data_IF_237808190623
#
_entry.id   IF_237808190623
#
_cell.length_a   1.000
_cell.length_b   1.000
_cell.length_c   1.000
_cell.angle_alpha   90.00
_cell.angle_beta   90.00
_cell.angle_gamma   90.00
#
_symmetry.space_group_name_H-M   'P 1'
#
loop_
_entity.id
_entity.type
_entity.pdbx_description
1 polymer ?
#
# COMPACT_ATOMS: atom_id res chain seq x y z
N UNK A 1 45.29 -17.62 -75.62
CA UNK A 1 46.28 -16.29 -75.38
C UNK A 1 46.71 -15.63 -74.46
N UNK A 2 47.84 -16.23 -73.73
CA UNK A 2 49.27 -16.72 -73.98
C UNK A 2 49.95 -17.32 -72.97
N UNK A 3 50.41 -17.85 -73.56
CA UNK A 3 51.78 -18.85 -72.39
C UNK A 3 52.93 -17.71 -71.33
N UNK A 4 53.08 -18.19 -70.79
CA UNK A 4 54.20 -19.23 -70.30
C UNK A 4 54.74 -19.76 -68.68
N UNK A 5 54.89 -20.41 -68.08
CA UNK A 5 56.29 -21.56 -68.32
C UNK A 5 56.98 -21.09 -66.85
N UNK A 6 57.29 -22.14 -66.03
CA UNK A 6 58.37 -22.89 -65.38
C UNK A 6 58.65 -21.80 -64.91
N UNK A 7 59.78 -22.48 -63.56
CA UNK A 7 60.00 -23.72 -63.67
C UNK A 7 60.61 -24.49 -61.71
N UNK A 8 60.82 -25.43 -61.21
CA UNK A 8 62.07 -26.10 -60.61
C UNK A 8 62.25 -25.44 -59.38
N UNK A 9 62.06 -26.76 -58.22
CA UNK A 9 63.04 -27.29 -57.37
C UNK A 9 62.97 -26.78 -56.14
N UNK A 10 63.69 -27.60 -54.69
CA UNK A 10 63.16 -27.53 -53.80
C UNK A 10 64.02 -27.30 -52.39
N UNK A 11 63.59 -27.71 -51.20
CA UNK A 11 64.14 -27.63 -50.17
C UNK A 11 64.71 -26.95 -49.40
N UNK A 12 64.51 -26.02 -48.39
CA UNK A 12 64.90 -26.52 -47.08
C UNK A 12 64.46 -26.07 -45.73
N UNK A 13 64.74 -26.71 -44.98
CA UNK A 13 64.10 -25.78 -43.30
C UNK A 13 64.12 -24.43 -42.87
N UNK A 14 63.25 -24.26 -41.64
CA UNK A 14 62.90 -23.03 -41.28
C UNK A 14 61.75 -22.88 -40.34
N UNK A 15 61.92 -23.48 -39.47
CA UNK A 15 60.90 -23.52 -38.46
C UNK A 15 60.96 -21.79 -38.05
N UNK A 16 59.50 -21.56 -37.42
CA UNK A 16 59.25 -20.30 -37.24
C UNK A 16 57.38 -20.66 -36.69
N UNK A 17 57.46 -21.20 -35.57
CA UNK A 17 56.16 -21.18 -34.79
C UNK A 17 55.93 -19.57 -35.14
N UNK A 18 54.75 -18.86 -35.82
CA UNK A 18 53.97 -17.86 -35.39
C UNK A 18 52.86 -18.13 -34.80
N UNK A 19 53.25 -17.72 -33.10
CA UNK A 19 52.21 -17.71 -32.34
C UNK A 19 51.31 -16.61 -32.81
N UNK A 20 49.96 -17.03 -33.60
CA UNK A 20 48.76 -16.39 -33.42
C UNK A 20 47.82 -16.30 -32.20
N UNK A 21 48.51 -15.52 -31.28
CA UNK A 21 47.68 -15.17 -30.31
C UNK A 21 46.78 -14.13 -30.59
N UNK A 22 45.67 -15.08 -30.75
CA UNK A 22 44.50 -14.54 -30.54
C UNK A 22 43.98 -13.70 -29.21
N UNK A 23 44.40 -12.62 -29.52
CA UNK A 23 44.16 -11.25 -28.38
C UNK A 23 42.14 -11.70 -28.14
N UNK A 24 42.25 -12.39 -27.04
CA UNK A 24 40.64 -12.43 -26.72
C UNK A 24 40.69 -11.52 -25.84
N UNK A 25 39.79 -10.76 -26.33
CA UNK A 25 39.04 -9.53 -25.58
C UNK A 25 38.57 -9.67 -24.18
N UNK A 26 39.55 -9.13 -23.21
CA UNK A 26 39.26 -9.65 -21.79
C UNK A 26 37.75 -9.40 -21.66
N UNK A 27 37.28 -11.14 -21.25
CA UNK A 27 35.78 -10.99 -20.85
C UNK A 27 35.08 -10.06 -19.52
N UNK A 28 34.39 -8.85 -19.55
CA UNK A 28 34.31 -8.29 -18.06
C UNK A 28 34.40 -9.06 -17.13
N UNK A 29 35.22 -8.34 -16.29
CA UNK A 29 35.50 -9.16 -15.28
C UNK A 29 34.38 -9.00 -14.24
N UNK A 30 33.23 -9.65 -13.93
CA UNK A 30 32.23 -9.46 -13.16
C UNK A 30 32.75 -9.31 -11.55
N UNK A 31 32.20 -8.58 -10.97
CA UNK A 31 32.44 -8.37 -9.32
C UNK A 31 31.96 -9.29 -8.72
N UNK A 32 32.77 -9.91 -7.72
CA UNK A 32 32.59 -11.01 -6.99
C UNK A 32 31.23 -10.80 -6.63
N UNK A 33 29.98 -10.38 -6.33
CA UNK A 33 28.90 -10.17 -6.07
C UNK A 33 27.68 -10.61 -7.34
N UNK A 34 28.54 -10.24 -8.64
CA UNK A 34 28.07 -10.66 -9.44
C UNK A 34 28.21 -11.96 -10.33
N UNK A 35 28.80 -12.39 -9.82
CA UNK A 35 29.76 -13.61 -10.05
C UNK A 35 28.64 -14.83 -9.36
N UNK A 36 28.07 -14.46 -8.29
CA UNK A 36 27.13 -15.16 -7.47
C UNK A 36 26.24 -15.84 -8.50
N UNK A 37 25.55 -17.00 -8.49
CA UNK A 37 24.09 -17.42 -8.69
C UNK A 37 23.24 -16.54 -7.82
N UNK A 38 21.92 -16.86 -8.99
CA UNK A 38 20.83 -15.68 -8.34
C UNK A 38 20.11 -15.45 -7.53
N UNK A 39 20.09 -17.02 -7.04
CA UNK A 39 19.49 -17.64 -5.38
C UNK A 39 20.29 -16.94 -4.38
N UNK A 40 21.93 -16.78 -4.44
CA UNK A 40 22.18 -16.25 -3.46
C UNK A 40 22.42 -14.77 -3.67
N UNK A 41 22.42 -14.09 -4.57
CA UNK A 41 21.81 -12.49 -5.25
C UNK A 41 20.66 -12.34 -4.12
N UNK A 42 19.71 -13.20 -4.15
CA UNK A 42 18.47 -12.64 -3.77
C UNK A 42 18.53 -13.03 -2.52
N UNK A 43 19.05 -13.96 -1.76
CA UNK A 43 19.14 -14.34 -0.45
C UNK A 43 19.58 -12.76 0.13
N UNK A 44 20.69 -12.26 -0.70
CA UNK A 44 21.62 -11.26 0.22
C UNK A 44 20.81 -9.99 0.21
N UNK A 45 19.62 -9.80 -1.00
CA UNK A 45 18.34 -8.80 -1.15
C UNK A 45 17.86 -8.97 0.25
N UNK A 46 17.28 -10.09 0.44
CA UNK A 46 16.01 -10.41 1.24
C UNK A 46 16.59 -10.09 2.78
N UNK A 47 18.21 -10.58 2.95
CA UNK A 47 18.92 -9.95 4.48
C UNK A 47 18.72 -8.66 4.28
N UNK A 48 19.42 -7.85 3.62
CA UNK A 48 19.30 -6.77 3.78
C UNK A 48 18.11 -5.36 3.39
N UNK A 49 17.31 -6.19 2.93
CA UNK A 49 16.53 -5.21 2.22
C UNK A 49 16.86 -3.82 1.43
N UNK A 50 18.31 -3.86 0.77
CA UNK A 50 18.26 -2.54 0.11
C UNK A 50 17.78 -2.16 -1.24
N UNK A 51 16.35 -1.46 -1.24
CA UNK A 51 16.01 -1.02 -2.57
C UNK A 51 16.68 -0.57 -3.60
N UNK A 52 17.90 0.34 -3.18
CA UNK A 52 19.30 0.49 -4.26
C UNK A 52 20.06 -0.84 -4.38
N UNK A 53 19.98 -1.53 -3.94
CA UNK A 53 21.17 -2.63 -4.76
C UNK A 53 20.74 -3.18 -6.11
N UNK A 54 19.71 -3.17 -6.77
CA UNK A 54 19.39 -3.42 -8.27
C UNK A 54 19.96 -2.19 -9.26
N UNK A 55 20.14 -1.14 -8.27
CA UNK A 55 21.21 0.10 -9.12
C UNK A 55 22.40 -0.07 -9.10
N UNK A 56 22.98 -0.93 -8.50
CA UNK A 56 24.47 -0.97 -8.69
C UNK A 56 25.10 -1.81 -9.69
N UNK A 57 24.30 -2.37 -10.28
CA UNK A 57 24.40 -3.20 -11.79
C UNK A 57 23.19 -3.85 -12.27
N UNK A 58 23.51 -3.66 -13.40
CA UNK A 58 22.42 -4.35 -14.58
C UNK A 58 21.78 -5.18 -14.38
N UNK A 59 22.96 -6.48 -14.12
CA UNK A 59 22.97 -7.90 -13.86
C UNK A 59 22.10 -8.09 -13.04
N UNK A 60 22.21 -7.35 -11.50
CA UNK A 60 21.82 -7.50 -10.35
C UNK A 60 20.35 -6.65 -10.57
N UNK A 61 20.12 -5.82 -10.90
CA UNK A 61 18.83 -5.33 -11.51
C UNK A 61 18.31 -6.43 -12.16
N UNK A 62 18.31 -7.12 -13.38
CA UNK A 62 17.85 -8.12 -14.01
C UNK A 62 16.99 -9.29 -13.15
N UNK A 63 18.16 -9.82 -12.04
CA UNK A 63 17.85 -10.79 -11.32
C UNK A 63 16.74 -10.58 -10.50
N UNK A 64 16.99 -9.18 -9.50
CA UNK A 64 15.96 -8.62 -8.15
C UNK A 64 14.99 -8.58 -9.12
N UNK A 65 14.30 -7.78 -10.45
CA UNK A 65 13.51 -7.57 -10.98
C UNK A 65 12.25 -8.28 -11.68
N UNK A 66 12.20 -9.29 -10.66
CA UNK A 66 11.07 -10.37 -10.80
C UNK A 66 9.63 -9.58 -9.91
N UNK A 67 8.78 -10.14 -10.80
CA UNK A 67 7.09 -9.65 -9.77
C UNK A 67 7.00 -10.08 -8.84
N UNK A 68 7.49 -11.37 -8.54
CA UNK A 68 7.51 -12.23 -7.44
C UNK A 68 7.82 -11.32 -5.92
N UNK A 69 9.59 -10.89 -6.67
CA UNK A 69 10.06 -10.03 -5.53
C UNK A 69 9.51 -8.87 -5.14
N UNK A 70 8.49 -8.18 -5.91
CA UNK A 70 8.11 -6.93 -5.73
C UNK A 70 6.83 -7.10 -4.65
N UNK A 71 6.24 -8.40 -4.91
CA UNK A 71 4.89 -9.00 -4.15
C UNK A 71 5.46 -9.29 -3.03
N UNK A 72 6.59 -10.04 -2.51
CA UNK A 72 7.18 -10.01 -0.91
C UNK A 72 7.85 -8.87 -0.75
N UNK A 73 8.31 -7.96 -1.41
CA UNK A 73 8.48 -6.63 -0.91
C UNK A 73 7.58 -5.59 -0.18
N UNK A 74 6.32 -5.71 -1.14
CA UNK A 74 4.78 -5.48 -0.75
C UNK A 74 4.62 -5.72 0.90
N UNK A 75 4.48 -7.27 0.81
CA UNK A 75 3.84 -7.89 1.94
C UNK A 75 4.74 -8.27 2.71
N UNK A 76 5.95 -8.22 2.86
CA UNK A 76 6.55 -7.60 4.50
C UNK A 76 6.73 -6.14 4.90
N UNK A 77 6.45 -5.54 3.91
CA UNK A 77 6.85 -3.80 4.36
C UNK A 77 4.96 -3.08 4.57
N UNK A 78 3.95 -4.05 3.66
CA UNK A 78 2.76 -3.26 4.57
C UNK A 78 1.87 -4.36 4.75
N UNK A 79 2.05 -5.13 5.37
CA UNK A 79 1.25 -6.12 5.96
C UNK A 79 1.24 -5.55 7.97
N UNK A 80 -0.47 -5.62 8.25
CA UNK A 80 -0.83 -5.32 9.32
C UNK A 80 -0.16 -6.26 10.69
N UNK A 81 0.45 -5.54 11.60
CA UNK A 81 0.99 -6.22 12.96
C UNK A 81 0.20 -6.70 13.70
N UNK A 82 -0.89 -7.90 13.18
CA UNK A 82 -1.57 -8.37 14.24
C UNK A 82 -0.68 -9.55 15.02
N UNK A 83 -1.40 -9.33 16.42
CA UNK A 83 -0.45 -10.89 17.42
C UNK A 83 -1.01 -11.62 17.13
N UNK A 84 -1.98 -11.61 16.34
CA UNK A 84 -2.50 -13.41 15.96
C UNK A 84 -1.84 -13.74 14.73
N UNK A 85 -0.90 -12.65 13.60
CA UNK A 85 -0.56 -13.02 13.00
C UNK A 85 1.00 -13.32 12.93
N UNK A 86 1.45 -13.67 14.30
CA UNK A 86 2.87 -14.13 14.94
C UNK A 86 3.18 -16.03 14.54
N UNK A 87 1.68 -16.15 14.37
CA UNK A 87 1.88 -17.48 14.50
C UNK A 87 1.09 -17.69 13.34
N UNK A 88 1.65 -19.30 12.01
CA UNK A 88 1.11 -19.65 11.12
C UNK A 88 0.43 -18.93 10.31
N UNK A 89 0.52 -17.60 10.19
CA UNK A 89 0.13 -16.43 8.78
C UNK A 89 0.70 -16.10 7.83
N UNK A 90 2.43 -16.04 8.18
CA UNK A 90 3.67 -15.96 7.17
C UNK A 90 4.11 -17.04 6.86
N UNK A 91 3.10 -17.83 5.88
CA UNK A 91 3.98 -19.25 5.10
C UNK A 91 4.90 -18.88 4.34
N UNK A 92 5.77 -20.07 4.07
CA UNK A 92 6.79 -20.04 3.19
C UNK A 92 6.34 -19.72 2.09
N UNK A 93 5.03 -19.99 1.06
CA UNK A 93 4.42 -19.91 -0.09
C UNK A 93 4.20 -18.26 -0.13
N UNK A 94 3.40 -17.72 0.82
CA UNK A 94 3.42 -16.61 1.01
C UNK A 94 4.69 -15.68 1.05
N UNK A 95 5.50 -15.46 1.91
CA UNK A 95 6.53 -14.95 2.67
C UNK A 95 7.96 -16.18 2.93
N UNK A 96 8.69 -15.70 1.48
CA UNK A 96 9.86 -16.94 1.91
C UNK A 96 10.93 -16.69 2.67
N UNK A 97 11.61 -17.68 3.50
CA UNK A 97 12.86 -16.97 4.21
C UNK A 97 13.98 -16.59 3.37
N UNK A 98 14.46 -15.58 3.92
CA UNK A 98 14.96 -14.82 4.79
C UNK A 98 13.76 -14.27 5.36
N UNK A 99 12.71 -13.54 4.73
CA UNK A 99 11.90 -12.59 4.78
C UNK A 99 11.47 -13.02 5.57
N UNK A 100 11.61 -12.46 7.09
CA UNK A 100 10.77 -12.64 8.28
C UNK A 100 9.64 -11.52 8.55
N UNK A 101 8.85 -11.32 8.34
CA UNK A 101 7.82 -9.93 8.87
C UNK A 101 8.23 -9.24 10.38
N UNK A 102 7.99 -10.13 11.36
CA UNK A 102 8.24 -9.63 12.54
C UNK A 102 10.31 -9.53 12.48
N UNK A 103 10.55 -9.99 11.70
CA UNK A 103 12.36 -9.62 12.19
C UNK A 103 13.07 -8.11 11.98
N UNK A 104 11.28 -7.34 11.44
CA UNK A 104 11.65 -6.00 11.06
C UNK A 104 11.01 -5.13 12.25
N UNK A 105 11.66 -4.44 12.26
CA UNK A 105 11.45 -3.19 13.36
C UNK A 105 10.41 -2.37 12.54
N UNK A 106 9.60 -1.56 13.44
CA UNK A 106 8.45 -0.70 13.09
C UNK A 106 8.77 0.09 12.12
N UNK A 107 10.26 0.82 12.93
CA UNK A 107 10.99 1.95 12.35
C UNK A 107 11.58 1.74 10.85
N UNK A 108 12.34 0.79 10.60
CA UNK A 108 12.90 -0.03 9.56
C UNK A 108 11.30 -0.25 8.33
N UNK A 109 10.77 -0.70 8.68
CA UNK A 109 9.15 -0.75 7.90
C UNK A 109 8.93 0.12 7.55
N UNK A 110 8.76 1.56 8.16
CA UNK A 110 8.58 2.75 8.08
C UNK A 110 9.62 3.30 6.45
N UNK A 111 10.60 3.06 7.25
CA UNK A 111 11.74 3.54 6.01
C UNK A 111 11.51 2.63 4.66
N UNK A 112 11.36 1.48 4.61
CA UNK A 112 10.98 0.21 3.84
C UNK A 112 9.89 1.17 2.99
N UNK A 113 8.51 1.06 3.23
CA UNK A 113 7.69 1.58 2.90
C UNK A 113 7.45 2.90 2.14
N UNK A 114 8.45 4.23 2.48
CA UNK A 114 8.42 4.96 2.39
C UNK A 114 9.37 4.81 0.94
N UNK A 115 10.79 3.88 1.07
CA UNK A 115 11.43 3.98 0.09
C UNK A 115 10.71 3.21 -1.33
N UNK A 116 9.98 1.99 -0.63
CA UNK A 116 8.77 1.57 -1.74
C UNK A 116 7.92 2.35 -2.41
N UNK A 117 7.18 3.07 -2.15
CA UNK A 117 6.37 4.00 -2.29
C UNK A 117 6.97 5.12 -3.25
N UNK A 118 8.20 5.37 -3.12
CA UNK A 118 9.10 6.46 -4.23
C UNK A 118 9.14 5.71 -5.69
N UNK A 119 9.43 4.52 -5.46
CA UNK A 119 10.01 3.56 -6.73
C UNK A 119 8.88 3.37 -8.13
N UNK A 120 9.38 3.08 -9.12
CA UNK A 120 8.47 3.14 -10.15
C UNK A 120 7.71 2.19 -10.64
N UNK A 121 8.12 1.07 -9.95
CA UNK A 121 7.58 0.24 -10.00
C UNK A 121 6.12 -0.51 -8.95
N UNK A 122 6.87 0.84 -7.98
CA UNK A 122 5.22 0.53 -6.66
C UNK A 122 4.41 1.30 -7.42
N UNK A 123 2.93 0.67 -8.27
CA UNK A 123 2.21 1.37 -9.06
C UNK A 123 0.87 0.72 -8.00
N UNK A 124 -0.62 1.12 -7.95
CA UNK A 124 -1.79 0.95 -7.93
C UNK A 124 -1.97 -0.97 -8.03
N UNK A 125 -1.92 -1.24 -9.29
CA UNK A 125 -2.56 -2.35 -9.88
C UNK A 125 -1.36 -3.36 -9.23
N UNK A 126 0.27 -2.79 -8.83
CA UNK A 126 0.46 -4.07 -7.35
C UNK A 126 0.40 -4.08 -6.17
N UNK A 127 0.01 -3.23 -5.75
CA UNK A 127 -0.69 -3.03 -4.31
C UNK A 127 -1.97 -4.07 -4.16
N UNK A 128 -2.97 -3.52 -5.23
CA UNK A 128 -4.37 -4.27 -5.67
C UNK A 128 -4.19 -5.83 -5.74
N UNK A 129 -2.85 -6.56 -6.50
CA UNK A 129 -2.96 -7.68 -6.24
C UNK A 129 -2.15 -7.89 -5.23
N UNK A 130 -1.63 -7.26 -4.21
CA UNK A 130 -1.00 -7.78 -3.07
C UNK A 130 -1.95 -7.50 -1.95
N UNK A 131 -3.14 -7.08 -1.91
CA UNK A 131 -4.25 -7.07 -0.95
C UNK A 131 -5.19 -8.37 -1.59
N UNK A 132 -5.23 -8.71 -2.85
CA UNK A 132 -6.15 -9.60 -2.92
C UNK A 132 -5.43 -10.82 -2.77
N UNK A 133 -3.96 -10.99 -3.02
CA UNK A 133 -3.60 -12.54 -2.32
C UNK A 133 -3.14 -12.05 -1.14
N UNK A 134 -3.14 -11.10 0.02
CA UNK A 134 -3.27 -10.77 1.33
C UNK A 134 -4.74 -11.28 2.19
N UNK A 135 -6.13 -11.05 1.31
CA UNK A 135 -7.29 -11.59 1.62
C UNK A 135 -7.62 -12.89 1.66
N UNK A 136 -6.67 -13.78 0.51
CA UNK A 136 -6.46 -15.13 -0.07
C UNK A 136 -6.01 -15.99 1.38
N UNK A 137 -4.71 -15.07 1.99
CA UNK A 137 -3.97 -15.70 2.53
C UNK A 137 -4.23 -15.74 4.22
N UNK A 138 -5.53 -14.14 4.46
CA UNK A 138 -6.14 -14.53 5.62
C UNK A 138 -7.58 -15.50 5.54
N UNK A 139 -7.91 -15.42 4.58
CA UNK A 139 -9.24 -17.06 4.09
C UNK A 139 -8.31 -18.19 4.77
N UNK A 140 -7.61 -18.50 3.92
CA UNK A 140 -7.14 -19.90 4.01
C UNK A 140 -6.20 -20.40 5.43
N UNK A 141 -6.00 -19.29 5.97
CA UNK A 141 -5.28 -19.16 7.41
C UNK A 141 -5.83 -19.02 8.74
N UNK A 142 -6.64 -18.07 8.96
CA UNK A 142 -8.02 -17.81 9.98
C UNK A 142 -9.23 -18.33 9.21
N UNK A 143 -9.72 -18.25 8.33
CA UNK A 143 -10.86 -19.34 8.50
C UNK A 143 -11.12 -20.18 8.16
N UNK A 144 -9.82 -21.47 8.01
CA UNK A 144 -9.83 -22.42 8.03
C UNK A 144 -10.76 -23.98 8.76
N UNK A 145 -10.81 -23.07 10.29
CA UNK A 145 -11.36 -24.10 11.08
C UNK A 145 -12.84 -23.37 11.81
N UNK A 146 -13.33 -21.85 10.77
CA UNK A 146 -14.64 -21.72 10.55
C UNK A 146 -15.73 -22.28 9.83
N UNK A 147 -16.87 -22.65 10.51
CA UNK A 147 -17.95 -23.02 9.61
C UNK A 147 -19.03 -21.99 9.35
N UNK A 148 -18.60 -21.99 7.88
CA UNK A 148 -19.73 -20.74 6.87
C UNK A 148 -21.01 -21.73 6.48
N UNK A 149 -22.37 -20.70 6.29
CA UNK A 149 -23.88 -21.33 5.45
C UNK A 149 -22.67 -21.37 4.33
N UNK A 150 -23.63 -22.08 3.20
CA UNK A 150 -23.02 -22.38 1.81
C UNK A 150 -23.43 -21.33 0.77
N UNK A 151 -24.21 -20.08 1.14
CA UNK A 151 -24.30 -19.06 0.23
C UNK A 151 -22.79 -18.27 1.04
N UNK A 152 -22.13 -17.48 2.17
CA UNK A 152 -21.11 -17.19 2.67
C UNK A 152 -19.66 -18.17 2.17
N UNK A 153 -19.94 -19.80 2.05
CA UNK A 153 -18.72 -20.19 1.26
C UNK A 153 -18.32 -19.98 -0.24
N UNK A 154 -19.82 -20.17 -1.01
CA UNK A 154 -19.89 -19.72 -2.65
C UNK A 154 -19.18 -18.17 -2.36
N UNK A 155 -19.36 -17.33 -1.68
CA UNK A 155 -18.69 -16.39 -1.95
C UNK A 155 -17.72 -15.84 -1.48
N UNK A 156 -17.02 -16.80 -0.68
CA UNK A 156 -15.55 -16.60 0.32
C UNK A 156 -14.82 -17.25 -1.26
N UNK A 157 -15.05 -18.39 -1.90
CA UNK A 157 -14.68 -19.35 -3.19
C UNK A 157 -14.54 -18.21 -4.26
N UNK A 158 -15.35 -17.29 -4.19
CA UNK A 158 -15.47 -16.41 -5.72
C UNK A 158 -14.72 -14.89 -5.32
N UNK A 159 -14.31 -14.82 -3.84
CA UNK A 159 -13.90 -13.69 -3.52
C UNK A 159 -12.98 -12.40 -4.75
N UNK A 160 -12.25 -13.39 -5.67
CA UNK A 160 -11.91 -12.71 -6.40
C UNK A 160 -12.84 -11.37 -7.24
N UNK A 161 -14.28 -12.39 -7.51
CA UNK A 161 -14.87 -11.02 -8.80
C UNK A 161 -14.85 -9.78 -7.66
N UNK A 162 -15.17 -9.79 -6.52
CA UNK A 162 -15.34 -8.78 -5.72
C UNK A 162 -13.87 -7.84 -5.67
N UNK A 163 -12.90 -7.81 -6.07
CA UNK A 163 -11.53 -6.85 -6.23
C UNK A 163 -11.51 -6.34 -7.72
N UNK A 164 -12.78 -7.24 -8.36
CA UNK A 164 -12.11 -6.34 -9.90
C UNK A 164 -13.64 -5.14 -10.33
N UNK A 165 -14.55 -5.12 -9.05
CA UNK A 165 -15.81 -4.49 -9.12
C UNK A 165 -14.98 -2.54 -8.83
N UNK A 166 -15.06 -1.89 -9.36
CA UNK A 166 -14.96 -0.59 -9.69
C UNK A 166 -15.71 0.57 -8.69
N UNK A 167 -14.76 1.05 -7.77
CA UNK A 167 -15.20 2.05 -6.64
C UNK A 167 -16.87 2.01 -5.94
N UNK A 168 -17.68 0.77 -6.00
CA UNK A 168 -18.93 0.70 -5.44
C UNK A 168 -18.31 0.48 -3.71
N UNK A 169 -17.28 0.39 -2.98
CA UNK A 169 -16.92 0.16 -1.87
C UNK A 169 -16.76 1.57 -0.93
N UNK A 170 -16.70 1.12 0.59
CA UNK A 170 -16.61 1.69 1.09
C UNK A 170 -15.37 2.84 1.04
N UNK A 171 -15.43 4.10 0.88
CA UNK A 171 -13.96 4.84 0.95
C UNK A 171 -13.62 5.87 1.89
N UNK A 172 -14.39 5.47 2.96
CA UNK A 172 -14.03 6.06 4.38
C UNK A 172 -14.63 7.46 3.85
N UNK A 173 -15.55 7.82 3.36
CA UNK A 173 -16.27 9.48 3.48
C UNK A 173 -16.60 10.09 5.08
N UNK A 174 -15.05 10.91 5.33
CA UNK A 174 -14.98 11.52 6.08
C UNK A 174 -14.52 11.43 7.26
N UNK A 175 -13.63 9.58 6.94
CA UNK A 175 -11.89 9.16 7.61
C UNK A 175 -13.03 8.04 8.70
N UNK A 176 -13.88 7.82 8.40
CA UNK A 176 -14.75 6.69 9.17
C UNK A 176 -15.32 6.02 8.33
N UNK A 177 -14.72 4.40 8.95
CA UNK A 177 -15.19 3.03 8.12
C UNK A 177 -16.60 2.68 8.13
N UNK A 178 -17.43 2.28 7.70
CA UNK A 178 -18.85 1.37 7.84
C UNK A 178 -18.19 0.13 7.94
N UNK A 179 -19.30 -0.35 8.68
CA UNK A 179 -19.42 -1.79 9.03
C UNK A 179 -19.06 -2.91 8.15
N UNK A 180 -18.20 -2.74 7.29
CA UNK A 180 -17.51 -4.01 5.89
C UNK A 180 -18.40 -3.69 4.78
N UNK A 181 -17.85 -3.96 3.48
CA UNK A 181 -18.66 -3.91 2.51
C UNK A 181 -18.98 -5.51 2.24
N UNK A 182 -18.49 -6.56 2.87
CA UNK A 182 -18.54 -7.71 2.93
C UNK A 182 -19.09 -8.13 4.73
N UNK A 183 -20.02 -8.57 5.41
CA UNK A 183 -19.85 -9.03 6.23
C UNK A 183 -20.71 -10.62 6.71
N UNK A 184 -20.20 -10.98 7.02
CA UNK A 184 -20.79 -12.84 7.22
C UNK A 184 -20.86 -13.41 8.60
N UNK A 185 -21.45 -14.64 8.58
CA UNK A 185 -21.71 -15.44 9.93
C UNK A 185 -20.51 -16.35 10.10
N UNK A 186 -19.81 -16.87 10.81
CA UNK A 186 -19.13 -17.88 11.06
C UNK A 186 -19.46 -18.60 12.13
N UNK A 187 -19.10 -19.95 12.42
CA UNK A 187 -18.83 -20.93 13.82
C UNK A 187 -17.32 -21.27 14.23
N UNK A 188 -16.75 -20.69 15.01
CA UNK A 188 -15.56 -21.41 15.64
C UNK A 188 -15.84 -22.94 16.63
N UNK A 189 -15.66 -23.81 16.25
CA UNK A 189 -15.31 -24.97 16.98
C UNK A 189 -14.38 -24.72 18.13
N UNK A 190 -14.88 -25.17 19.42
CA UNK A 190 -14.16 -25.27 20.04
C UNK A 190 -13.63 -26.41 20.63
N UNK A 191 -12.27 -26.93 20.31
CA UNK A 191 -11.71 -28.46 21.11
C UNK A 191 -11.70 -28.51 22.62
N UNK A 192 -12.48 -28.76 23.77
CA UNK A 192 -12.11 -28.85 24.89
C UNK A 192 -10.40 -28.55 25.06
N UNK A 193 -10.08 -28.07 25.92
CA UNK A 193 -8.68 -28.53 26.08
C UNK A 193 -8.21 -29.56 27.40
N UNK A 194 -7.92 -30.65 27.33
CA UNK A 194 -7.41 -31.49 27.83
C UNK A 194 -7.21 -30.93 28.95
N UNK A 195 -8.18 -31.80 30.30
CA UNK A 195 -7.98 -31.37 31.71
C UNK A 195 -6.65 -31.47 32.29
N UNK A 196 -5.84 -30.05 32.61
CA UNK A 196 -4.40 -30.25 32.94
C UNK A 196 -4.27 -31.32 34.11
N UNK A 197 -3.33 -32.12 33.82
CA UNK A 197 -3.14 -33.53 34.86
C UNK A 197 -2.66 -32.73 36.09
N UNK A 198 -3.17 -32.70 36.77
CA UNK A 198 -2.41 -32.57 38.47
C UNK A 198 -2.89 -33.69 39.35
N UNK A 199 -1.94 -34.46 39.35
CA UNK A 199 -2.01 -35.65 39.97
C UNK A 199 -2.51 -35.70 41.67
N UNK A 200 -3.17 -35.85 42.18
CA UNK A 200 -3.45 -36.63 43.27
C UNK A 200 -4.71 -37.50 43.48
N UNK A 201 -4.48 -39.14 43.78
CA UNK A 201 -5.22 -39.95 43.82
C UNK A 201 -6.21 -39.56 45.31
N UNK A 202 -7.46 -39.99 45.21
CA UNK A 202 -8.28 -41.13 45.87
C UNK A 202 -9.43 -41.09 45.32
N UNK A 203 -9.52 -42.52 45.13
CA UNK A 203 -10.98 -43.11 44.46
C UNK A 203 -12.16 -43.20 45.15
N UNK A 204 -13.17 -43.03 44.00
CA UNK A 204 -14.20 -43.34 43.82
C UNK A 204 -15.61 -42.50 43.33
N UNK A 205 -16.48 -43.63 42.88
CA UNK A 205 -17.67 -43.24 41.97
C UNK A 205 -17.55 -43.12 40.55
N UNK A 206 -18.87 -44.37 39.89
CA UNK A 206 -18.60 -44.24 38.69
C UNK A 206 -19.99 -43.86 38.27
N UNK A 207 -19.63 -42.92 37.20
CA UNK A 207 -20.63 -41.69 36.80
C UNK A 207 -20.85 -41.87 35.02
N UNK A 208 -21.63 -42.13 34.26
CA UNK A 208 -21.26 -42.46 33.04
C UNK A 208 -20.95 -41.28 32.22
N UNK A 209 -19.84 -41.51 30.90
CA UNK A 209 -19.26 -40.29 30.34
C UNK A 209 -20.22 -39.87 29.50
N UNK A 210 -20.59 -38.52 29.78
CA UNK A 210 -20.94 -37.61 28.87
C UNK A 210 -20.31 -37.56 27.41
N UNK A 211 -20.83 -37.74 26.43
CA UNK A 211 -19.60 -37.25 25.58
C UNK A 211 -19.61 -35.65 25.55
N UNK A 212 -18.24 -35.39 24.85
CA UNK A 212 -17.95 -34.40 24.97
C UNK A 212 -19.01 -33.27 24.14
N UNK A 213 -19.36 -32.13 24.96
CA UNK A 213 -19.78 -31.52 23.94
C UNK A 213 -19.31 -30.08 23.42
N UNK A 214 -19.17 -30.37 22.17
CA UNK A 214 -18.74 -29.64 20.78
C UNK A 214 -19.50 -28.06 21.31
N UNK A 215 -18.37 -27.44 22.07
CA UNK A 215 -18.74 -25.61 22.25
C UNK A 215 -18.77 -24.89 20.82
N UNK A 216 -19.38 -24.35 20.19
CA UNK A 216 -19.23 -23.33 18.94
C UNK A 216 -19.44 -22.15 19.83
N UNK A 217 -18.80 -20.73 19.07
CA UNK A 217 -18.56 -19.60 19.25
C UNK A 217 -18.84 -19.10 17.94
N UNK A 218 -20.04 -17.53 18.05
CA UNK A 218 -20.19 -17.42 16.47
C UNK A 218 -19.50 -16.47 16.82
N UNK A 219 -18.20 -15.93 15.30
CA UNK A 219 -17.48 -15.25 15.08
C UNK A 219 -18.14 -14.27 13.90
N UNK A 220 -18.00 -13.25 13.83
CA UNK A 220 -18.50 -11.89 12.87
C UNK A 220 -16.85 -11.71 11.66
N UNK A 221 -17.12 -11.92 10.66
CA UNK A 221 -16.14 -11.42 9.59
C UNK A 221 -16.76 -10.55 8.66
N UNK A 222 -16.04 -9.69 8.98
CA UNK A 222 -15.72 -7.78 7.81
C UNK A 222 -15.04 -7.66 6.79
N UNK A 223 -15.34 -7.94 5.96
CA UNK A 223 -14.32 -7.16 4.28
C UNK A 223 -14.44 -5.64 4.20
N UNK A 224 -13.32 -5.32 4.06
CA UNK A 224 -13.24 -3.66 3.47
C UNK A 224 -12.43 -3.84 1.80
N UNK A 225 -12.80 -4.01 0.92
CA UNK A 225 -12.78 -4.52 -0.52
C UNK A 225 -11.59 -3.59 -0.86
N UNK A 226 -12.10 -2.31 -0.63
CA UNK A 226 -11.31 -1.38 -0.89
C UNK A 226 -9.78 -0.69 -0.53
N UNK A 227 -10.11 -1.37 1.31
CA UNK A 227 -8.94 -0.79 1.96
C UNK A 227 -7.96 -2.38 1.78
N UNK A 228 -8.32 -3.35 1.41
CA UNK A 228 -7.44 -4.89 1.30
C UNK A 228 -7.82 -5.47 3.13
N UNK A 229 -9.08 -5.26 3.73
CA UNK A 229 -8.85 -5.13 5.41
C UNK A 229 -10.02 -5.99 5.29
N UNK A 230 -9.56 -7.38 6.91
CA UNK A 230 -10.69 -8.25 7.22
C UNK A 230 -10.11 -8.29 8.31
N UNK A 231 -11.72 -7.85 9.08
CA UNK A 231 -11.44 -8.16 10.55
C UNK A 231 -12.40 -9.22 10.88
N UNK A 232 -11.74 -10.05 11.76
CA UNK A 232 -12.01 -11.47 12.34
C UNK A 232 -12.18 -11.13 13.73
N UNK A 233 -13.45 -11.13 14.21
CA UNK A 233 -14.10 -11.01 15.84
C UNK A 233 -15.54 -11.64 16.15
N UNK A 234 -15.31 -11.50 17.49
CA UNK A 234 -17.01 -11.82 18.28
C UNK A 234 -17.68 -11.12 17.53
N UNK A 235 -18.89 -11.54 18.29
CA UNK A 235 -20.44 -10.28 17.86
C UNK A 235 -20.86 -9.74 18.69
N UNK A 236 -19.53 -8.36 18.92
CA UNK A 236 -19.80 -7.19 20.04
C UNK A 236 -20.43 -6.50 18.86
N UNK A 237 -21.17 -5.62 20.16
CA UNK A 237 -22.21 -3.97 19.69
C UNK A 237 -20.69 -3.00 19.88
N UNK A 238 -19.65 -3.54 20.45
CA UNK A 238 -18.46 -2.27 20.55
C UNK A 238 -17.64 -3.16 19.47
N UNK A 239 -17.56 -2.59 18.40
CA UNK A 239 -16.33 -3.02 17.48
C UNK A 239 -14.79 -2.53 18.19
N UNK A 240 -14.42 -3.28 18.67
CA UNK A 240 -12.83 -3.20 18.90
C UNK A 240 -11.72 -3.70 17.77
N UNK A 241 -10.81 -2.68 17.23
CA UNK A 241 -9.78 -3.08 16.08
C UNK A 241 -9.14 -4.22 16.28
N UNK A 242 -9.21 -5.19 17.51
CA UNK A 242 -8.38 -6.34 17.46
C UNK A 242 -8.90 -7.25 16.48
N UNK A 243 -7.40 -8.07 15.89
CA UNK A 243 -7.53 -8.66 15.27
C UNK A 243 -7.70 -7.87 13.31
N UNK A 244 -7.61 -7.20 13.08
CA UNK A 244 -7.81 -6.51 11.77
C UNK A 244 -6.85 -6.46 11.11
N UNK A 245 -6.97 -7.51 10.12
CA UNK A 245 -5.71 -7.70 8.94
C UNK A 245 -5.71 -6.92 7.95
N UNK A 246 -5.00 -6.19 7.63
CA UNK A 246 -4.86 -4.98 6.13
C UNK A 246 -3.38 -5.26 5.51
N UNK A 247 -3.62 -5.19 4.26
CA UNK A 247 -2.51 -4.07 3.14
C UNK A 247 -3.55 -3.47 2.30
N UNK A 248 -2.70 -2.38 2.37
CA UNK A 248 -1.34 -1.93 2.57
C UNK A 248 -1.81 -1.36 4.63
N UNK A 249 -0.94 -1.65 5.04
CA UNK A 249 -0.73 -0.65 6.59
C UNK A 249 0.38 -0.11 7.14
N UNK A 250 0.33 0.93 7.61
CA UNK A 250 0.96 1.46 8.28
C UNK A 250 1.58 0.61 9.48
N UNK A 251 3.12 0.61 9.90
CA UNK A 251 3.93 -0.20 11.34
C UNK A 251 2.61 0.40 12.21
N UNK A 252 2.65 1.78 12.34
CA UNK A 252 1.87 2.34 13.61
C UNK A 252 1.28 3.27 13.32
N UNK A 253 0.36 4.29 14.12
CA UNK A 253 -0.01 5.58 14.04
C UNK A 253 1.18 6.83 14.10
N UNK A 254 2.19 6.77 15.19
CA UNK A 254 3.29 7.25 15.25
C UNK A 254 4.31 7.09 13.78
N UNK A 255 4.46 5.88 13.55
CA UNK A 255 5.47 5.30 11.92
C UNK A 255 4.12 5.05 10.82
N UNK A 256 4.30 6.31 10.45
CA UNK A 256 3.34 6.21 9.00
C UNK A 256 4.86 7.01 8.37
N UNK A 257 4.32 6.15 7.27
CA UNK A 257 5.53 6.81 5.76
C UNK A 257 5.12 8.08 5.23
N UNK A 258 5.83 8.30 4.67
CA UNK A 258 5.98 9.69 3.73
C UNK A 258 5.56 9.45 2.68
N UNK A 259 3.96 10.26 2.32
CA UNK A 259 2.98 10.15 0.94
C UNK A 259 4.21 10.70 -0.10
N UNK A 260 4.81 9.77 -1.42
CA UNK A 260 5.68 10.08 -2.17
C UNK A 260 5.33 11.54 -3.14
N UNK A 261 5.95 12.00 -3.33
CA UNK A 261 6.08 13.32 -4.15
C UNK A 261 5.24 12.88 -5.64
N UNK A 262 5.79 11.57 -6.54
CA UNK A 262 4.96 11.41 -7.73
C UNK A 262 3.85 11.12 -7.42
N UNK A 263 2.53 11.04 -5.98
CA UNK A 263 1.33 10.38 -6.49
C UNK A 263 0.74 12.46 -5.28
N UNK A 264 1.64 13.19 -5.87
CA UNK A 264 0.99 14.76 -5.28
C UNK A 264 1.55 15.56 -6.29
N UNK A 265 2.09 14.75 -7.76
CA UNK A 265 2.03 16.09 -8.87
C UNK A 265 1.21 15.18 -9.83
N UNK A 266 1.14 16.41 -10.99
CA UNK A 266 0.55 15.65 -12.36
C UNK A 266 1.60 14.81 -13.20
N UNK A 267 0.96 14.20 -13.88
CA UNK A 267 -0.93 14.13 -14.30
C UNK A 267 -1.24 13.25 -13.75
N UNK A 268 -2.87 13.35 -13.56
CA UNK A 268 -3.74 12.85 -12.72
C UNK A 268 -4.55 12.25 -13.04
N UNK A 269 -4.30 11.35 -12.60
CA UNK A 269 -5.19 9.88 -13.79
C UNK A 269 -5.97 9.18 -12.73
N UNK A 270 -7.07 8.53 -12.65
CA UNK A 270 -7.96 7.86 -12.27
C UNK A 270 -7.05 7.07 -11.03
N UNK A 271 -6.02 6.43 -12.12
CA UNK A 271 -5.18 5.15 -10.43
C UNK A 271 -4.60 5.55 -9.55
N UNK A 272 -3.59 7.02 -10.04
CA UNK A 272 -3.24 8.46 -9.26
C UNK A 272 -4.39 8.54 -8.20
N UNK A 273 -5.33 8.89 -8.76
CA UNK A 273 -6.23 9.57 -7.44
C UNK A 273 -7.08 8.36 -6.36
N UNK A 274 -7.08 7.02 -7.40
CA UNK A 274 -7.51 6.07 -6.43
C UNK A 274 -5.95 5.18 -5.33
N UNK A 275 -4.99 5.65 -6.06
CA UNK A 275 -3.77 5.25 -5.28
C UNK A 275 -3.59 6.64 -3.82
N UNK A 276 -3.81 7.56 -4.21
CA UNK A 276 -3.41 8.65 -3.18
C UNK A 276 -4.95 8.08 -2.31
N UNK A 277 -6.12 8.15 -2.83
CA UNK A 277 -7.27 7.78 -1.45
C UNK A 277 -6.87 6.78 -0.58
N UNK A 278 -6.25 5.42 -1.70
CA UNK A 278 -5.86 4.31 -0.39
C UNK A 278 -4.91 4.70 0.56
N UNK A 279 -3.60 5.35 -0.02
CA UNK A 279 -3.14 5.69 1.03
C UNK A 279 -3.25 6.80 1.90
N UNK A 280 -3.95 7.41 1.88
CA UNK A 280 -4.22 8.82 2.52
C UNK A 280 -4.28 9.07 3.80
N UNK A 281 -4.61 7.92 4.51
CA UNK A 281 -4.52 7.69 5.92
C UNK A 281 -3.50 7.10 6.45
N UNK A 282 -2.96 5.94 5.91
CA UNK A 282 -1.73 4.98 5.53
C UNK A 282 -0.24 6.09 5.94
N UNK A 283 -0.62 7.35 4.73
CA UNK A 283 1.02 7.81 4.96
C UNK A 283 0.78 9.25 4.88
N UNK A 284 1.77 10.03 5.44
CA UNK A 284 1.68 11.27 5.76
C UNK A 284 2.02 12.35 4.76
N UNK A 285 1.22 13.45 4.55
CA UNK A 285 1.56 14.41 3.32
C UNK A 285 2.28 15.53 3.87
N UNK A 286 2.28 15.90 4.86
CA UNK A 286 2.88 16.97 6.04
C UNK A 286 3.38 16.81 6.78
N UNK A 287 4.48 17.86 7.79
CA UNK A 287 5.44 17.22 8.93
C UNK A 287 4.47 17.38 9.83
N UNK A 288 3.49 18.75 9.75
CA UNK A 288 2.75 19.21 10.91
C UNK A 288 1.94 19.63 10.25
N UNK A 289 0.53 20.10 11.26
CA UNK A 289 -0.90 20.57 10.27
C UNK A 289 -0.78 22.33 10.07
N UNK A 290 0.74 22.83 10.27
CA UNK A 290 0.19 24.07 10.03
C UNK A 290 1.27 24.13 9.23
N UNK A 291 2.19 23.76 8.79
CA UNK A 291 3.41 23.23 7.67
C UNK A 291 2.59 22.36 6.96
N UNK A 292 1.82 22.61 6.55
CA UNK A 292 1.23 21.98 4.96
C UNK A 292 1.34 22.78 3.94
N UNK A 293 3.03 22.71 3.56
CA UNK A 293 3.44 22.98 2.30
C UNK A 293 3.28 22.01 1.52
N UNK A 294 3.32 20.86 1.66
CA UNK A 294 3.21 19.87 0.41
C UNK A 294 1.39 19.97 0.06
N UNK A 295 0.81 19.80 1.00
CA UNK A 295 -1.08 19.74 0.36
C UNK A 295 -1.40 20.92 -0.14
N UNK A 296 -0.94 22.37 0.34
CA UNK A 296 -1.07 23.44 -0.02
C UNK A 296 -0.68 23.26 -1.51
N UNK A 297 0.82 23.38 -1.99
CA UNK A 297 1.37 23.44 -3.27
C UNK A 297 0.30 22.23 -4.39
N UNK A 298 -0.33 21.25 -3.80
CA UNK A 298 -0.78 20.79 -4.84
C UNK A 298 -2.23 21.39 -5.57
N UNK A 299 -3.43 21.94 -4.23
CA UNK A 299 -4.60 22.21 -4.43
C UNK A 299 -4.11 23.79 -5.16
N UNK A 300 -3.29 24.45 -4.85
CA UNK A 300 -2.70 25.89 -5.64
C UNK A 300 -2.90 25.49 -7.03
N UNK A 301 -1.67 24.68 -7.48
CA UNK A 301 -1.23 23.88 -8.50
C UNK A 301 -2.34 23.91 -9.26
N UNK A 302 -3.07 23.15 -8.97
CA UNK A 302 -4.83 22.84 -9.34
C UNK A 302 -5.50 23.88 -9.64
N UNK A 303 -5.86 24.77 -8.72
CA UNK A 303 -6.51 25.82 -9.26
C UNK A 303 -5.70 26.54 -10.46
N UNK A 304 -4.54 27.05 -10.51
CA UNK A 304 -3.24 27.46 -11.16
C UNK A 304 -3.87 26.91 -13.21
N UNK A 305 -4.03 25.61 -13.26
CA UNK A 305 -3.78 24.63 -14.11
C UNK A 305 -5.22 24.36 -14.91
N UNK A 306 -6.14 24.79 -13.75
CA UNK A 306 -7.49 24.85 -13.71
C UNK A 306 -8.39 23.58 -14.24
N UNK A 307 -7.78 22.52 -13.19
CA UNK A 307 -8.02 21.45 -13.41
C UNK A 307 -9.15 21.31 -11.72
N UNK A 308 -10.60 21.58 -12.05
CA UNK A 308 -11.37 21.27 -11.37
C UNK A 308 -12.02 19.81 -10.62
N UNK A 309 -11.95 19.06 -11.56
CA UNK A 309 -12.75 17.99 -11.01
C UNK A 309 -11.38 17.14 -9.89
N UNK A 310 -10.26 17.15 -10.33
CA UNK A 310 -9.21 17.09 -9.28
C UNK A 310 -9.25 17.65 -8.28
N UNK A 311 -9.26 18.84 -8.36
CA UNK A 311 -9.47 19.69 -7.20
C UNK A 311 -10.54 19.45 -6.18
N UNK A 312 -12.09 19.27 -6.57
CA UNK A 312 -13.07 18.72 -6.20
C UNK A 312 -12.57 17.17 -5.51
N UNK A 313 -12.18 16.83 -5.66
CA UNK A 313 -11.61 15.07 -4.88
C UNK A 313 -10.62 15.25 -4.13
N UNK A 314 -9.69 16.07 -4.13
CA UNK A 314 -8.92 16.19 -3.62
C UNK A 314 -9.39 17.34 -2.02
N UNK A 315 -10.15 18.00 -2.64
CA UNK A 315 -10.89 19.16 -1.17
C UNK A 315 -11.55 17.86 -0.35
N UNK A 316 -12.12 17.11 -0.92
CA UNK A 316 -13.23 16.65 -0.29
C UNK A 316 -12.67 14.90 0.13
N UNK A 317 -11.11 14.51 -0.18
CA UNK A 317 -9.78 13.75 0.85
C UNK A 317 -9.22 13.84 2.19
N UNK A 318 -9.78 12.81 3.16
CA UNK A 318 -8.88 12.78 4.19
C UNK A 318 -7.53 12.93 4.61
N UNK A 319 -6.74 13.42 5.22
CA UNK A 319 -5.46 13.00 4.44
C UNK A 319 -5.07 13.29 6.05
N UNK A 320 -3.71 12.91 6.64
CA UNK A 320 -2.86 12.87 7.94
C UNK A 320 -1.51 13.58 8.21
N UNK A 321 -1.12 14.34 8.81
CA UNK A 321 -0.32 14.70 9.49
C UNK A 321 1.07 14.23 9.82
N UNK A 322 2.31 14.20 10.08
CA UNK A 322 2.74 13.11 10.83
C UNK A 322 2.76 13.27 12.25
N UNK A 323 2.66 14.52 12.66
CA UNK A 323 2.67 15.23 14.25
C UNK A 323 1.01 14.77 14.35
N UNK A 324 0.21 14.65 13.61
CA UNK A 324 -1.37 14.47 14.40
C UNK A 324 -2.37 13.19 13.10
N UNK A 325 -2.47 12.02 14.13
CA UNK A 325 -2.76 11.32 13.57
C UNK A 325 -4.44 10.79 13.03
N UNK A 326 -4.75 11.74 13.61
CA UNK A 326 -6.68 11.72 13.11
C UNK A 326 -6.40 12.00 11.93
N UNK A 327 -7.66 11.72 10.96
CA UNK A 327 -7.96 12.37 9.04
C UNK A 327 -8.12 13.65 9.45
N UNK A 328 -7.69 14.50 8.71
CA UNK A 328 -8.60 16.16 8.64
C UNK A 328 -8.67 16.28 7.17
N UNK A 329 -9.64 16.94 6.54
CA UNK A 329 -10.34 17.28 5.50
C UNK A 329 -8.52 18.31 5.02
N UNK A 330 -8.20 17.68 3.23
CA UNK A 330 -7.24 18.38 2.71
C UNK A 330 -7.25 19.83 2.59
N UNK A 331 -5.60 20.44 3.69
CA UNK A 331 -5.55 21.56 3.95
C UNK A 331 -5.83 22.36 3.27
N UNK A 332 -6.52 23.25 3.16
CA UNK A 332 -7.30 24.69 2.92
C UNK A 332 -6.64 26.17 3.59
N UNK A 333 -6.33 27.43 3.28
CA UNK A 333 -5.82 28.36 3.56
C UNK A 333 -5.96 29.99 2.68
N UNK A 334 -6.11 30.92 3.37
CA UNK A 334 -6.57 32.19 2.69
C UNK A 334 -5.87 31.79 0.76
N UNK A 335 -4.03 32.03 1.10
CA UNK A 335 -3.74 31.62 -0.59
C UNK A 335 -4.58 30.84 -1.47
N UNK A 336 -5.27 29.86 -0.85
CA UNK A 336 -5.85 29.22 -2.28
C UNK A 336 -7.18 30.04 -2.18
N UNK A 337 -7.80 30.81 -1.82
CA UNK A 337 -8.56 31.53 -2.09
C UNK A 337 -8.65 32.59 -2.61
N UNK A 338 -7.24 33.44 -3.16
CA UNK A 338 -6.80 34.30 -3.62
C UNK A 338 -6.18 33.97 -4.96
N UNK A 339 -5.70 32.31 -4.69
CA UNK A 339 -5.24 31.87 -5.61
C UNK A 339 -6.54 31.78 -6.95
N UNK A 340 -8.01 31.38 -6.31
CA UNK A 340 -8.98 30.88 -6.93
C UNK A 340 -9.24 32.24 -7.50
N UNK A 341 -9.77 33.19 -6.75
CA UNK A 341 -10.13 34.50 -7.02
C UNK A 341 -9.15 35.23 -8.63
N UNK A 342 -7.78 35.04 -8.21
CA UNK A 342 -6.75 35.47 -9.15
C UNK A 342 -6.69 34.60 -10.68
N UNK A 343 -7.20 33.46 -10.71
CA UNK A 343 -7.01 33.07 -11.50
C UNK A 343 -8.76 32.58 -12.19
N UNK A 344 -9.61 33.20 -11.68
CA UNK A 344 -11.32 33.04 -12.05
C UNK A 344 -11.67 32.90 -13.88
N UNK A 345 -12.00 32.30 -14.00
CA UNK A 345 -12.71 32.92 -15.58
C UNK A 345 -14.09 33.45 -15.88
N UNK A 346 -14.12 34.51 -15.16
CA UNK A 346 -15.28 35.36 -14.89
C UNK A 346 -16.20 35.20 -13.41
N UNK A 347 -17.58 35.83 -13.12
CA UNK A 347 -18.01 35.76 -12.17
C UNK A 347 -18.40 34.56 -11.75
N UNK A 348 -18.58 34.18 -10.67
CA UNK A 348 -19.17 32.87 -10.51
C UNK A 348 -18.60 31.53 -10.57
N UNK A 349 -17.11 32.38 -10.58
CA UNK A 349 -16.34 30.76 -10.79
C UNK A 349 -16.37 29.59 -10.08
N UNK A 350 -15.86 28.06 -10.56
CA UNK A 350 -16.77 27.08 -10.01
C UNK A 350 -15.66 26.49 -8.53
N UNK A 351 -13.89 27.10 -9.10
CA UNK A 351 -13.47 27.15 -7.60
C UNK A 351 -13.48 28.34 -6.25
N UNK A 352 -14.29 29.08 -6.67
CA UNK A 352 -14.65 30.47 -5.80
C UNK A 352 -15.41 29.20 -4.67
N UNK A 353 -16.62 29.59 -5.63
CA UNK A 353 -17.84 28.60 -5.59
C UNK A 353 -17.82 27.84 -4.51
N UNK A 354 -17.04 26.22 -4.88
CA UNK A 354 -16.50 25.07 -4.13
C UNK A 354 -16.00 25.63 -2.47
N UNK A 355 -14.80 26.50 -2.58
CA UNK A 355 -14.44 27.18 -1.68
C UNK A 355 -15.16 27.68 -0.78
N UNK A 356 -16.19 28.61 -1.16
CA UNK A 356 -17.21 28.97 -0.36
C UNK A 356 -17.89 28.44 0.36
N UNK A 357 -18.40 27.41 -0.19
CA UNK A 357 -19.62 26.57 0.27
C UNK A 357 -18.95 25.63 0.97
N UNK A 358 -17.77 25.00 1.00
CA UNK A 358 -17.14 23.74 1.57
C UNK A 358 -16.10 24.20 2.76
N UNK A 359 -15.53 25.42 2.39
CA UNK A 359 -14.35 25.90 3.07
C UNK A 359 -14.21 27.48 3.93
N UNK A 360 -15.55 27.73 3.49
CA UNK A 360 -15.63 29.41 4.14
C UNK A 360 -14.85 29.98 5.33
N UNK A 361 -15.30 28.53 6.38
CA UNK A 361 -14.89 28.95 7.94
C UNK A 361 -13.25 29.26 7.95
N UNK A 362 -12.90 28.83 6.86
CA UNK A 362 -11.24 28.67 7.54
C UNK A 362 -10.52 30.16 7.50
N UNK A 363 -11.80 31.30 6.44
CA UNK A 363 -10.97 32.78 6.52
C UNK A 363 -11.46 33.46 7.73
N UNK A 364 -10.66 33.88 8.80
CA UNK A 364 -10.89 34.57 9.88
C UNK A 364 -11.38 36.06 9.58
N UNK A 365 -11.66 36.49 10.72
CA UNK A 365 -11.97 37.94 10.28
C UNK A 365 -11.25 38.98 10.10
N UNK A 366 -9.87 38.81 10.11
CA UNK A 366 -8.62 39.06 9.69
C UNK A 366 -8.56 39.74 7.70
N UNK A 367 -8.64 38.54 7.00
CA UNK A 367 -9.14 38.37 6.07
C UNK A 367 -10.33 38.79 5.56
N UNK A 368 -10.76 40.18 5.73
CA UNK A 368 -12.19 40.67 4.92
C UNK A 368 -11.99 41.40 3.67
N UNK A 369 -10.48 41.48 3.10
CA UNK A 369 -9.84 42.24 1.86
C UNK A 369 -10.07 40.43 0.77
N UNK A 370 -9.81 39.52 1.21
CA UNK A 370 -9.96 37.92 0.90
C UNK A 370 -11.72 37.72 0.17
N UNK A 371 -12.26 37.76 1.82
CA UNK A 371 -13.34 37.74 1.94
C UNK A 371 -14.47 38.53 1.03
N UNK A 372 -14.24 40.07 0.72
CA UNK A 372 -14.67 40.74 -0.07
C UNK A 372 -14.91 40.27 -1.97
N UNK A 373 -13.36 40.12 -2.05
CA UNK A 373 -12.98 39.46 -3.38
C UNK A 373 -14.13 38.33 -3.73
N UNK A 374 -14.17 37.28 -2.94
CA UNK A 374 -14.79 36.02 -3.02
C UNK A 374 -16.52 36.29 -3.45
N UNK A 375 -17.17 37.09 -2.73
CA UNK A 375 -18.21 37.53 -2.63
C UNK A 375 -18.76 38.49 -3.75
N UNK A 376 -17.50 39.29 -3.94
CA UNK A 376 -17.69 39.95 -5.38
C UNK A 376 -17.79 39.06 -6.57
N UNK A 377 -16.76 38.15 -6.41
CA UNK A 377 -16.71 36.89 -7.80
C UNK A 377 -18.00 36.31 -7.92
N UNK A 378 -18.26 35.64 -6.67
CA UNK A 378 -19.83 35.06 -6.57
C UNK A 378 -20.87 35.52 -7.14
N UNK A 379 -21.08 37.26 -7.24
CA UNK A 379 -22.44 38.26 -7.50
C UNK A 379 -23.00 38.02 -6.03
N UNK A 380 -22.64 37.45 -4.68
CA UNK A 380 -23.71 37.79 -3.62
C UNK A 380 -23.22 39.14 -2.65
N UNK A 381 -23.43 40.18 -3.94
CA UNK A 381 -23.70 41.53 -3.10
C UNK A 381 -25.29 41.03 -2.17
N UNK A 382 -23.92 41.48 -0.23
CA UNK A 382 -24.60 41.69 0.56
C UNK A 382 -26.45 41.09 1.13
N UNK A 383 -26.88 40.29 0.34
CA UNK A 383 -28.37 40.74 1.00
C UNK A 383 -28.63 39.29 2.13
N UNK A 384 -27.10 38.94 2.34
CA UNK A 384 -27.29 37.42 3.34
C UNK A 384 -26.61 37.88 4.46
N UNK A 385 -25.61 39.16 4.71
CA UNK A 385 -25.54 39.37 5.89
C UNK A 385 -26.36 39.74 7.02
N UNK A 386 -27.73 39.86 7.12
CA UNK A 386 -28.67 39.62 8.06
C UNK A 386 -29.74 38.23 8.24
N UNK A 387 -28.78 37.63 9.05
CA UNK A 387 -29.41 36.15 9.60
C UNK A 387 -28.11 35.18 10.18
N UNK A 388 -27.18 36.00 11.28
CA UNK A 388 -27.27 34.83 12.25
C UNK A 388 -26.57 36.28 13.46
#
# INVERSE_FOLDING_TARGET
MERASSSLGPSDGGSSSSLSGTISAPRPQRCTLESLPAELIEKIFFHSLEINLPRASWHIARILSKPIIYKWLVRVAFSSSNTSSKHDFFTPDFLPPPLTYWAVSPSERTHLQTTILECRWCTLQLIRQCQQDYVKQIIRQKCKDLVFSDRDQQILDNIDQWFSRPMEFDLAVHGRRGSGDLVMKAKKKHTPAAPATTATSTAAETTPTAAPVTTFSDVRISFWIHFGAVQIGEPSPVSYEIDQFRLPCAPSLDERPRMPNKLLRPPWTAEKLEFLLLLSQEAWIDEDTHSSDRSHLVLRQLIRDRDYLTFEKLLYMNVVSKNYSYPQNWPVKTRHFRAAVKYARGRNDPFVRLLYHQRWHVLGERERDVKAEVLNNLDVSARRLNFE
#
